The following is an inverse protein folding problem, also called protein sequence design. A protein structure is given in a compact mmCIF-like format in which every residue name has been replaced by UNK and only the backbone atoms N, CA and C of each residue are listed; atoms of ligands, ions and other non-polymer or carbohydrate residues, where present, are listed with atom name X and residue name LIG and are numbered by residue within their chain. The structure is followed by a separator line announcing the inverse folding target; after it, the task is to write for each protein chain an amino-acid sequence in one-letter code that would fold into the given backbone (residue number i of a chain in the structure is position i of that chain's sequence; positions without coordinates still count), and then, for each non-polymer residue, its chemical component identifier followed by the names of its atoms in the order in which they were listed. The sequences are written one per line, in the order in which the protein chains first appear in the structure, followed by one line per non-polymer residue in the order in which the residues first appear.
data_IF_392249800462
#
_entry.id   IF_392249800462
#
_cell.length_a   1.000
_cell.length_b   1.000
_cell.length_c   1.000
_cell.angle_alpha   90.00
_cell.angle_beta   90.00
_cell.angle_gamma   90.00
#
_symmetry.space_group_name_H-M   'P 1'
#
loop_
_entity.id
_entity.type
_entity.pdbx_description
1 polymer ?
#
# COMPACT_ATOMS: atom_id res chain seq x y z
N UNK A 1 9.98 13.77 17.57
CA UNK A 1 9.91 13.04 16.02
C UNK A 1 10.68 12.33 15.19
N UNK A 2 11.27 11.45 14.97
CA UNK A 2 12.23 10.58 15.01
C UNK A 2 12.74 9.82 13.37
N UNK A 3 13.80 9.92 13.44
CA UNK A 3 14.44 9.84 12.23
C UNK A 3 13.66 8.92 11.18
N UNK A 4 12.78 9.03 11.20
CA UNK A 4 11.82 7.29 9.96
C UNK A 4 10.91 8.76 9.75
N UNK A 5 10.38 9.91 10.22
CA UNK A 5 9.73 10.62 9.09
C UNK A 5 10.20 11.28 8.55
N UNK A 6 11.53 11.41 8.29
CA UNK A 6 12.76 11.82 6.90
C UNK A 6 12.70 11.21 6.15
N UNK A 7 12.75 9.66 6.22
CA UNK A 7 12.72 8.79 5.29
C UNK A 7 11.83 8.60 4.43
N UNK A 8 12.38 8.48 2.88
CA UNK A 8 12.14 8.15 2.00
C UNK A 8 11.43 6.93 1.59
N UNK A 9 10.55 5.84 1.70
CA UNK A 9 9.64 4.71 1.93
C UNK A 9 8.84 4.12 0.66
N UNK A 10 9.12 3.42 0.11
CA UNK A 10 8.10 2.88 -0.71
C UNK A 10 7.34 1.31 -0.34
N UNK A 11 6.20 0.78 -0.30
CA UNK A 11 5.82 0.02 -0.21
C UNK A 11 5.61 -1.06 -1.48
N UNK A 12 5.99 -2.07 -1.93
CA UNK A 12 5.43 -2.73 -3.04
C UNK A 12 5.06 -3.99 -2.99
N UNK A 13 3.74 -3.79 -3.43
CA UNK A 13 2.73 -5.20 -2.90
C UNK A 13 2.44 -5.61 -4.48
N UNK A 14 2.71 -7.24 -4.83
CA UNK A 14 1.92 -7.89 -6.28
C UNK A 14 0.95 -7.61 -6.84
N UNK A 15 -0.21 -7.50 -5.89
CA UNK A 15 -1.03 -7.92 -6.30
C UNK A 15 -2.90 -7.25 -5.09
N UNK A 16 -3.27 -6.64 -5.88
CA UNK A 16 -4.31 -5.86 -4.71
C UNK A 16 -5.54 -6.38 -5.18
N UNK A 17 -6.48 -7.12 -5.09
CA UNK A 17 -8.12 -7.21 -5.67
C UNK A 17 -8.88 -7.47 -4.34
N UNK A 18 -8.57 -8.30 -2.85
CA UNK A 18 -8.96 -8.57 -1.89
C UNK A 18 -8.42 -8.35 -0.97
N UNK A 19 -9.22 -8.16 0.35
CA UNK A 19 -8.18 -7.91 1.45
C UNK A 19 -8.06 -9.49 2.06
N UNK A 20 -7.01 -10.14 2.06
CA UNK A 20 -6.56 -11.25 2.37
C UNK A 20 -5.31 -11.44 3.40
N UNK A 21 -5.00 -12.48 3.20
CA UNK A 21 -3.16 -12.62 4.43
C UNK A 21 -2.14 -11.53 3.74
N UNK A 22 -1.49 -11.26 2.98
CA UNK A 22 -1.19 -10.37 2.18
C UNK A 22 -1.62 -8.69 2.06
N UNK A 23 -2.21 -8.71 2.23
CA UNK A 23 -3.21 -6.96 2.19
C UNK A 23 -2.98 -6.41 4.03
N UNK A 24 -3.40 -7.73 4.71
CA UNK A 24 -3.50 -7.66 6.12
C UNK A 24 -1.39 -6.78 6.49
N UNK A 25 -1.03 -7.64 5.93
CA UNK A 25 0.48 -7.54 6.19
C UNK A 25 0.92 -5.85 5.96
N UNK A 26 0.44 -5.52 4.24
CA UNK A 26 0.24 -3.96 4.06
C UNK A 26 -0.08 -3.19 4.79
N UNK A 27 -1.36 -3.56 5.28
CA UNK A 27 -2.06 -2.16 6.23
C UNK A 27 -1.08 -1.93 7.38
N UNK A 28 -0.29 -3.30 8.17
CA UNK A 28 0.27 -3.15 9.52
C UNK A 28 1.61 -2.35 8.77
N UNK A 29 2.11 -2.40 8.08
CA UNK A 29 3.64 -2.11 7.30
C UNK A 29 3.13 -0.53 6.99
N UNK A 30 1.90 -0.20 6.39
CA UNK A 30 1.50 1.23 6.62
C UNK A 30 0.77 1.89 7.59
N UNK A 31 0.95 0.99 9.56
CA UNK A 31 0.10 1.74 9.79
C UNK A 31 1.61 2.07 10.47
N UNK A 32 2.85 1.17 10.49
CA UNK A 32 4.49 1.79 10.86
C UNK A 32 4.77 3.03 10.25
N UNK A 33 4.51 3.29 8.97
CA UNK A 33 4.88 4.03 7.63
C UNK A 33 3.52 4.56 7.38
N UNK A 34 3.08 5.65 7.43
CA UNK A 34 2.04 6.51 7.29
C UNK A 34 2.14 7.42 5.97
N UNK A 35 3.55 7.53 5.68
CA UNK A 35 4.08 8.81 4.34
C UNK A 35 4.83 7.66 3.28
N UNK A 36 4.37 6.06 3.50
CA UNK A 36 4.96 5.56 2.22
C UNK A 36 4.36 5.68 1.31
N UNK A 37 4.80 5.94 0.12
CA UNK A 37 4.68 5.98 -0.96
C UNK A 37 4.19 3.82 -1.61
N UNK A 38 3.10 3.80 -2.18
CA UNK A 38 2.52 2.17 -2.45
C UNK A 38 2.56 2.45 -3.92
N UNK A 39 2.97 0.95 -4.03
CA UNK A 39 3.18 0.61 -5.35
C UNK A 39 3.17 -0.71 -5.83
N UNK A 40 2.10 -1.10 -6.79
CA UNK A 40 1.77 -2.85 -7.46
C UNK A 40 1.94 -3.41 -8.43
N UNK A 41 2.13 -4.31 -9.13
CA UNK A 41 2.28 -4.72 -10.06
C UNK A 41 0.68 -4.65 -10.55
N UNK A 42 -0.48 -5.17 -9.91
CA UNK A 42 -1.89 -4.73 -9.98
C UNK A 42 -2.74 -4.72 -9.56
N UNK A 43 -3.76 -3.51 -9.93
CA UNK A 43 -4.55 -2.83 -8.38
C UNK A 43 -5.73 -3.15 -9.53
N UNK A 44 -6.75 -3.64 -8.48
CA UNK A 44 -8.36 -4.41 -8.94
C UNK A 44 -9.33 -3.42 -7.75
N UNK A 45 -8.40 -3.20 -6.44
CA UNK A 45 -9.30 -2.81 -5.34
C UNK A 45 -10.47 -2.20 -5.66
N UNK A 46 -11.92 -2.01 -5.57
CA UNK A 46 -12.65 -0.97 -5.32
C UNK A 46 -12.53 -0.05 -4.24
N UNK A 47 -13.25 1.49 -4.24
CA UNK A 47 -12.91 2.19 -3.67
C UNK A 47 -13.28 1.97 -2.10
N UNK A 48 -14.50 1.09 -2.19
CA UNK A 48 -15.10 0.44 -0.67
C UNK A 48 -14.04 0.26 0.45
N UNK A 49 -13.14 -0.63 -0.42
CA UNK A 49 -11.83 -1.62 0.31
C UNK A 49 -10.57 -0.56 0.57
N UNK A 50 -10.38 0.47 -0.25
CA UNK A 50 -9.21 1.08 -0.01
C UNK A 50 -8.60 1.74 1.48
N UNK A 51 -9.67 1.56 2.59
CA UNK A 51 -9.52 1.74 3.81
C UNK A 51 -8.16 1.40 4.28
N UNK A 52 -7.66 -0.04 4.19
CA UNK A 52 -6.44 -0.70 4.83
C UNK A 52 -5.52 0.07 4.30
N UNK A 53 -5.48 0.31 2.93
CA UNK A 53 -4.27 0.82 2.41
C UNK A 53 -4.34 2.35 2.60
N UNK A 54 -5.17 3.12 3.47
CA UNK A 54 -5.42 4.26 4.11
C UNK A 54 -5.53 5.41 2.95
N UNK A 55 -6.45 4.80 1.98
CA UNK A 55 -6.86 5.69 0.67
C UNK A 55 -5.87 6.02 -0.41
N UNK A 56 -4.41 5.66 0.00
CA UNK A 56 -3.14 5.78 -0.61
C UNK A 56 -3.09 5.55 -2.26
N UNK A 57 -3.23 6.51 -3.26
CA UNK A 57 -3.07 6.01 -4.72
C UNK A 57 -1.85 5.18 -4.81
N UNK A 58 -2.24 3.85 -5.68
CA UNK A 58 -1.17 2.50 -5.99
C UNK A 58 -0.65 3.15 -7.01
N UNK A 59 0.76 3.25 -7.58
CA UNK A 59 0.83 3.22 -8.52
C UNK A 59 1.41 1.88 -9.24
N UNK A 60 0.63 1.60 -10.52
CA UNK A 60 0.79 0.39 -10.74
C UNK A 60 2.09 0.64 -12.24
N UNK A 61 2.29 -0.52 -12.58
CA UNK A 61 3.24 -1.58 -13.80
C UNK A 61 2.18 -1.17 -15.01
N UNK A 62 2.91 -1.41 -16.07
CA UNK A 62 2.35 -1.61 -16.88
C UNK A 62 1.50 -3.15 -17.46
N UNK A 63 1.58 -4.07 -16.78
CA UNK A 63 1.47 -4.89 -16.59
C UNK A 63 -0.20 -4.71 -16.00
N UNK A 64 -1.46 -5.24 -16.46
CA UNK A 64 -2.54 -4.69 -15.91
C UNK A 64 -3.39 -6.35 -16.23
#
# INVERSE_FOLDING_TARGET
MSKLESLRIAIIHEWFVNYSGSERVVEQILNLFPHADLFALVDFLEDSHRGYIHNKQVTTTFIQ
#
